data_IF_505222273137
#
_entry.id   IF_505222273137
#
_cell.length_a   1.000
_cell.length_b   1.000
_cell.length_c   1.000
_cell.angle_alpha   90.00
_cell.angle_beta   90.00
_cell.angle_gamma   90.00
#
_symmetry.space_group_name_H-M   'P 1'
#
loop_
_entity.id
_entity.type
_entity.pdbx_description
1 polymer ?
#
# COMPACT_ATOMS: atom_id res chain seq x y z
N UNK A 1 6.66 5.58 -7.28
CA UNK A 1 6.11 4.49 -6.03
C UNK A 1 5.67 4.94 -4.99
N UNK A 2 4.65 5.11 -4.01
CA UNK A 2 4.59 6.00 -3.18
C UNK A 2 4.70 4.73 -1.94
N UNK A 3 4.04 4.01 -2.67
CA UNK A 3 4.07 2.87 -1.39
C UNK A 3 2.84 2.05 -0.99
N UNK A 4 1.30 2.69 -1.63
CA UNK A 4 0.43 2.65 -1.41
C UNK A 4 -0.33 2.20 -3.10
N UNK A 5 -1.38 1.64 -3.10
CA UNK A 5 -1.95 1.20 -4.56
C UNK A 5 -2.79 2.60 -4.92
N UNK A 6 -2.63 3.59 -4.12
CA UNK A 6 -3.67 4.35 -4.42
C UNK A 6 -3.33 5.77 -3.25
N UNK A 7 -3.14 6.97 -4.18
CA UNK A 7 -3.40 8.42 -3.34
C UNK A 7 -4.94 8.15 -2.87
N UNK A 8 -5.38 8.70 -1.79
CA UNK A 8 -6.71 9.32 -1.49
C UNK A 8 -6.33 10.44 -1.26
N UNK A 9 -6.68 11.61 -2.01
CA UNK A 9 -6.40 13.14 -2.08
C UNK A 9 -7.80 13.85 -2.40
N UNK A 10 -7.92 14.74 -1.38
CA UNK A 10 -9.36 16.04 -1.56
C UNK A 10 -8.62 17.32 -2.07
N UNK A 11 -9.37 17.58 -3.28
CA UNK A 11 -9.22 18.70 -3.78
C UNK A 11 -9.58 20.32 -2.95
N UNK A 12 -8.37 21.09 -2.48
CA UNK A 12 -8.95 22.18 -1.57
C UNK A 12 -9.51 23.22 -2.54
N UNK A 13 -10.02 24.01 -1.93
CA UNK A 13 -11.07 25.49 -2.84
C UNK A 13 -10.13 26.24 -3.41
N UNK A 14 -10.20 26.73 -4.65
CA UNK A 14 -8.79 27.60 -5.39
C UNK A 14 -8.53 28.96 -4.43
N UNK A 15 -9.21 29.11 -3.45
CA UNK A 15 -8.83 30.25 -3.09
C UNK A 15 -7.43 29.76 -1.91
N UNK A 16 -7.75 28.29 -1.48
CA UNK A 16 -6.84 28.10 -0.53
C UNK A 16 -5.01 28.01 -0.70
N UNK A 17 -4.75 28.90 0.06
CA UNK A 17 -3.08 28.90 0.06
C UNK A 17 -2.77 28.22 1.66
N UNK A 18 -2.23 27.68 1.61
CA UNK A 18 -1.29 27.25 2.99
C UNK A 18 -0.21 28.11 3.47
N UNK A 19 -0.78 28.46 4.93
CA UNK A 19 0.35 29.22 5.45
C UNK A 19 1.97 29.13 5.38
N UNK A 20 2.82 30.04 5.27
CA UNK A 20 4.37 29.92 4.76
C UNK A 20 4.61 29.18 6.04
N UNK A 21 4.30 29.77 7.51
CA UNK A 21 4.56 28.19 8.59
C UNK A 21 4.61 26.59 8.28
N UNK A 22 3.40 26.47 7.36
CA UNK A 22 2.70 25.25 7.64
C UNK A 22 4.09 24.75 6.43
N UNK A 23 4.27 25.22 5.09
CA UNK A 23 5.39 24.90 4.29
C UNK A 23 6.46 24.85 4.11
N UNK A 24 7.23 25.60 5.80
CA UNK A 24 8.37 25.65 6.03
C UNK A 24 8.67 24.36 7.25
N UNK A 25 7.60 23.53 7.36
CA UNK A 25 8.08 22.61 8.30
C UNK A 25 7.78 21.37 7.64
N UNK A 26 7.22 21.33 6.42
CA UNK A 26 7.03 19.79 5.36
C UNK A 26 8.51 20.00 4.01
N UNK A 27 8.64 19.21 3.60
CA UNK A 27 9.61 18.68 3.00
C UNK A 27 9.03 17.87 1.65
N UNK A 28 9.16 19.23 0.84
CA UNK A 28 8.75 18.99 -1.01
C UNK A 28 9.93 18.23 -1.31
N UNK A 29 8.91 16.80 -2.15
CA UNK A 29 9.55 16.61 -3.14
C UNK A 29 8.87 16.71 -4.82
N UNK A 30 9.25 16.81 -5.81
CA UNK A 30 8.74 17.46 -7.13
C UNK A 30 8.83 15.36 -7.59
N UNK A 31 7.28 14.74 -7.53
CA UNK A 31 7.14 13.63 -7.77
C UNK A 31 7.24 13.33 -9.09
N UNK A 32 6.18 14.40 -10.18
CA UNK A 32 6.43 14.22 -11.63
C UNK A 32 6.60 16.09 -11.63
N UNK A 33 6.73 16.21 -12.98
CA UNK A 33 6.82 17.65 -13.84
C UNK A 33 5.46 17.83 -13.25
N UNK A 34 4.48 17.48 -13.01
CA UNK A 34 2.91 17.88 -13.15
C UNK A 34 2.41 18.28 -11.53
N UNK A 35 3.59 17.09 -10.49
CA UNK A 35 2.84 17.40 -9.43
C UNK A 35 4.03 16.87 -8.24
N UNK A 36 4.03 18.51 -7.15
CA UNK A 36 4.83 18.09 -5.91
C UNK A 36 3.94 17.81 -4.28
N UNK A 37 4.64 16.70 -4.29
CA UNK A 37 4.18 16.29 -2.59
C UNK A 37 4.74 16.72 -1.58
N UNK A 38 4.34 17.27 -0.68
CA UNK A 38 4.44 17.77 0.86
C UNK A 38 4.11 16.66 1.86
N UNK A 39 5.45 16.18 2.65
CA UNK A 39 5.03 15.56 3.49
C UNK A 39 5.64 15.93 4.73
N UNK A 40 5.47 15.37 5.80
CA UNK A 40 6.27 15.51 7.40
C UNK A 40 7.74 14.88 6.72
N UNK A 41 8.72 15.54 7.58
CA UNK A 41 10.11 14.99 7.12
C UNK A 41 10.40 14.19 8.28
N UNK A 42 9.34 14.25 9.82
CA UNK A 42 9.59 13.42 10.82
C UNK A 42 9.07 11.98 10.49
N UNK A 43 7.43 11.93 10.46
CA UNK A 43 6.91 10.62 10.15
C UNK A 43 6.49 10.23 8.96
N UNK A 44 7.08 11.13 7.64
CA UNK A 44 7.08 11.12 6.08
C UNK A 44 5.40 10.55 5.79
N UNK A 45 4.22 10.97 6.49
CA UNK A 45 3.28 11.61 6.12
C UNK A 45 2.99 12.48 4.89
N UNK A 46 2.57 12.43 3.75
CA UNK A 46 1.94 13.30 3.00
C UNK A 46 1.02 13.94 3.83
N UNK A 47 1.15 15.07 3.57
CA UNK A 47 -0.49 16.35 4.00
C UNK A 47 -0.76 16.79 2.89
N UNK A 48 0.07 17.59 1.77
CA UNK A 48 -0.24 18.20 1.07
C UNK A 48 0.16 17.89 -0.14
N UNK A 49 -0.71 18.16 -1.19
CA UNK A 49 -0.11 17.77 -3.12
C UNK A 49 -0.32 19.32 -3.32
N UNK A 50 0.53 19.82 -4.90
CA UNK A 50 0.37 20.81 -5.45
C UNK A 50 0.08 20.44 -6.68
N UNK A 51 -0.60 20.40 -7.34
CA UNK A 51 -0.43 20.93 -9.34
C UNK A 51 0.34 21.95 -9.86
N UNK A 52 1.34 21.16 -11.33
CA UNK A 52 1.34 22.49 -11.99
C UNK A 52 0.69 22.75 -12.92
N UNK A 53 -0.08 21.61 -13.34
CA UNK A 53 -1.55 21.78 -14.03
C UNK A 53 -2.18 22.99 -13.40
N UNK A 54 -2.90 24.47 -14.26
CA UNK A 54 -3.58 25.13 -14.14
C UNK A 54 -4.84 24.62 -14.31
N UNK A 55 -5.46 25.04 -13.17
CA UNK A 55 -7.10 25.21 -12.96
C UNK A 55 -7.83 26.33 -12.67
N UNK A 56 -8.54 26.92 -13.82
CA UNK A 56 -8.82 28.36 -13.83
C UNK A 56 -7.82 29.55 -13.27
N UNK A 57 -6.53 29.62 -13.85
CA UNK A 57 -5.41 30.03 -13.66
C UNK A 57 -5.08 29.86 -12.68
N UNK A 58 -5.26 29.47 -11.42
CA UNK A 58 -4.61 28.82 -10.45
C UNK A 58 -3.60 27.37 -10.51
N UNK A 59 -2.78 27.15 -9.35
CA UNK A 59 -2.12 25.41 -8.79
C UNK A 59 -3.08 24.92 -7.84
N UNK A 60 -3.89 24.37 -8.03
CA UNK A 60 -4.89 23.59 -6.95
C UNK A 60 -4.21 22.84 -6.19
N UNK A 61 -4.22 23.13 -4.81
CA UNK A 61 -3.83 22.36 -3.35
C UNK A 61 -4.72 21.32 -3.33
N UNK A 62 -4.35 20.14 -2.71
CA UNK A 62 -4.91 19.06 -2.71
C UNK A 62 -4.24 18.34 -1.19
N UNK A 63 -5.21 18.22 0.24
CA UNK A 63 -4.82 17.31 0.83
C UNK A 63 -4.97 15.66 0.89
N UNK A 64 -3.94 15.37 1.40
CA UNK A 64 -4.12 14.27 1.67
C UNK A 64 -5.52 12.97 2.89
N UNK A 65 -6.15 12.82 2.44
CA UNK A 65 -7.86 12.39 3.06
C UNK A 65 -7.53 11.95 4.48
N UNK A 66 -6.27 10.87 4.50
CA UNK A 66 -6.05 10.05 5.62
C UNK A 66 -5.61 10.86 7.13
N UNK A 67 -4.79 12.09 6.88
CA UNK A 67 -4.78 13.15 7.61
C UNK A 67 -6.00 13.92 8.08
N UNK A 68 -7.00 13.79 7.56
CA UNK A 68 -8.32 14.53 8.24
C UNK A 68 -9.13 13.97 9.72
N UNK A 69 -9.24 14.58 10.64
CA UNK A 69 -10.01 13.97 11.57
C UNK A 69 -11.30 13.82 11.26
N UNK A 70 -12.00 14.80 10.28
CA UNK A 70 -13.31 14.29 10.17
C UNK A 70 -13.10 13.26 8.36
N UNK A 71 -12.75 12.19 8.71
CA UNK A 71 -12.60 11.57 7.35
C UNK A 71 -13.99 10.56 6.67
N UNK A 72 -15.08 11.16 6.46
CA UNK A 72 -16.66 10.82 5.91
C UNK A 72 -16.83 11.55 5.10
N UNK A 73 -17.39 10.85 4.22
CA UNK A 73 -18.16 11.59 2.64
C UNK A 73 -19.23 12.93 3.09
N UNK A 74 -19.09 13.17 4.39
CA UNK A 74 -19.60 15.14 4.75
C UNK A 74 -18.80 15.65 4.61
N UNK A 75 -17.35 15.75 4.35
CA UNK A 75 -16.14 16.61 4.36
C UNK A 75 -15.37 16.39 2.64
N UNK A 76 -15.91 15.46 2.23
CA UNK A 76 -15.81 15.22 0.80
C UNK A 76 -15.91 14.33 -0.48
N UNK A 77 -16.34 14.26 -1.35
CA UNK A 77 -17.01 13.78 -2.26
C UNK A 77 -15.89 12.90 -3.22
N UNK A 78 -15.96 11.25 -2.87
CA UNK A 78 -14.99 10.94 -3.73
C UNK A 78 -15.65 10.81 -4.92
N UNK A 79 -14.59 11.50 -5.85
CA UNK A 79 -15.57 11.93 -7.54
C UNK A 79 -15.16 11.15 -8.29
N UNK A 80 -13.92 10.64 -8.66
CA UNK A 80 -13.66 9.82 -9.37
C UNK A 80 -11.53 8.52 -8.77
N UNK A 81 -11.95 7.77 -9.77
CA UNK A 81 -10.21 6.94 -9.86
C UNK A 81 -9.64 7.74 -11.41
N UNK A 82 -8.40 7.83 -10.90
CA UNK A 82 -8.02 8.46 -12.51
C UNK A 82 -6.40 7.43 -12.05
N UNK A 83 -5.40 7.71 -13.54
CA UNK A 83 -4.54 7.04 -14.09
C UNK A 83 -4.40 5.35 -12.99
N UNK A 84 -6.06 4.96 -13.56
CA UNK A 84 -5.92 3.62 -13.22
C UNK A 84 -5.60 2.72 -14.10
N UNK A 85 -5.00 2.68 -15.60
CA UNK A 85 -4.59 2.34 -16.73
C UNK A 85 -2.74 1.67 -16.46
N UNK A 86 -2.10 2.77 -15.61
CA UNK A 86 -1.23 2.36 -14.46
C UNK A 86 -1.06 1.20 -14.14
N UNK A 87 -1.67 0.87 -13.34
CA UNK A 87 -2.16 -0.01 -12.46
C UNK A 87 -2.13 -2.15 -13.14
N UNK A 88 -1.88 -1.40 -14.74
CA UNK A 88 -2.36 -2.91 -15.59
C UNK A 88 -3.46 -3.85 -14.59
N UNK A 89 -4.26 -3.72 -13.58
CA UNK A 89 -5.17 -4.74 -13.00
C UNK A 89 -6.45 -3.85 -12.64
N UNK A 90 -6.66 -2.84 -12.71
CA UNK A 90 -7.70 -1.42 -12.45
C UNK A 90 -7.00 -1.66 -10.57
N UNK A 91 -6.08 -1.76 -9.78
CA UNK A 91 -5.70 -1.57 -8.62
C UNK A 91 -6.40 -1.68 -7.26
N UNK A 92 -6.68 -0.46 -6.97
CA UNK A 92 -7.70 0.19 -5.67
C UNK A 92 -8.83 0.13 -6.12
N UNK A 93 -8.57 1.00 -7.82
CA UNK A 93 -9.84 1.31 -7.90
C UNK A 93 -11.03 0.26 -7.97
N UNK A 94 -10.75 -1.09 -8.47
CA UNK A 94 -11.63 -2.50 -7.74
C UNK A 94 -12.21 -2.42 -6.41
N UNK A 95 -11.72 -2.13 -5.30
CA UNK A 95 -12.30 -2.27 -4.41
C UNK A 95 -13.02 -1.23 -3.46
N UNK A 96 -12.80 0.06 -4.30
CA UNK A 96 -13.57 1.18 -4.08
C UNK A 96 -14.71 1.31 -5.35
N UNK A 97 -15.63 0.99 -5.24
CA UNK A 97 -16.84 0.60 -6.29
C UNK A 97 -17.80 1.72 -6.89
N UNK A 98 -18.39 1.79 -5.25
CA UNK A 98 -19.34 3.23 -4.83
C UNK A 98 -18.89 3.43 -3.45
N UNK A 99 -19.69 4.63 -3.13
CA UNK A 99 -20.06 5.25 -2.33
C UNK A 99 -20.99 5.27 -2.24
N UNK A 100 -21.83 5.88 -1.05
CA UNK A 100 -23.59 6.22 -0.89
C UNK A 100 -24.21 5.40 -2.22
N UNK A 101 -24.19 4.59 -2.77
CA UNK A 101 -24.68 4.32 -4.13
C UNK A 101 -24.78 4.84 -5.29
N UNK A 102 -23.38 6.28 -4.93
CA UNK A 102 -23.02 6.78 -6.12
C UNK A 102 -21.82 5.84 -7.02
N UNK A 103 -21.64 5.33 -8.45
CA UNK A 103 -20.64 4.69 -8.91
C UNK A 103 -19.88 5.51 -9.00
N UNK A 104 -18.48 4.81 -9.15
CA UNK A 104 -17.22 5.37 -8.80
C UNK A 104 -16.44 5.71 -10.33
N UNK A 105 -16.52 6.98 -11.19
CA UNK A 105 -16.12 6.56 -12.50
C UNK A 105 -14.43 6.08 -12.56
N UNK A 106 -13.99 5.83 -13.05
CA UNK A 106 -12.58 5.19 -13.30
C UNK A 106 -11.77 5.61 -14.81
N UNK A 107 -11.20 6.49 -14.46
CA UNK A 107 -10.31 7.00 -15.75
C UNK A 107 -8.96 6.20 -15.76
N UNK A 108 -8.33 5.85 -17.40
CA UNK A 108 -7.40 5.27 -17.43
C UNK A 108 -6.02 6.63 -17.26
N UNK A 109 -6.44 7.40 -17.62
CA UNK A 109 -5.28 8.69 -17.13
C UNK A 109 -6.13 9.55 -16.47
N UNK A 110 -6.30 10.83 -16.40
CA UNK A 110 -6.59 12.02 -16.31
C UNK A 110 -8.19 11.93 -16.20
N UNK A 111 -8.79 12.97 -15.57
CA UNK A 111 -10.32 13.42 -15.21
C UNK A 111 -10.70 13.25 -16.76
N UNK A 112 -11.87 12.65 -17.46
CA UNK A 112 -12.19 12.87 -18.75
C UNK A 112 -11.62 12.17 -19.65
N UNK A 113 -10.55 11.33 -19.66
CA UNK A 113 -10.22 10.17 -20.36
C UNK A 113 -10.88 9.02 -20.76
N UNK A 114 -10.27 8.38 -21.23
CA UNK A 114 -11.13 6.81 -21.66
C UNK A 114 -11.45 5.99 -20.16
N UNK A 115 -12.75 6.09 -20.06
CA UNK A 115 -13.28 5.20 -19.12
C UNK A 115 -13.02 3.88 -19.34
N UNK A 116 -12.51 2.97 -17.80
CA UNK A 116 -12.07 1.88 -17.71
C UNK A 116 -13.11 0.98 -17.02
N UNK A 117 -13.61 -0.35 -17.67
CA UNK A 117 -14.38 -1.33 -16.97
C UNK A 117 -13.89 -1.65 -15.61
N UNK A 118 -15.01 -1.74 -14.49
CA UNK A 118 -14.73 -2.74 -13.30
C UNK A 118 -13.52 -4.12 -13.26
N UNK A 119 -12.66 -4.26 -12.56
CA UNK A 119 -12.38 -5.27 -12.90
C UNK A 119 -10.99 -5.65 -14.53
N UNK A 120 -10.78 -4.29 -15.15
CA UNK A 120 -10.17 -3.85 -16.44
C UNK A 120 -8.82 -4.19 -15.53
N UNK A 121 -8.00 -5.32 -16.89
CA UNK A 121 -6.95 -5.45 -17.04
C UNK A 121 -5.64 -4.94 -18.58
N UNK A 122 -5.00 -4.83 -18.34
CA UNK A 122 -3.66 -4.08 -19.75
C UNK A 122 -3.99 -5.52 -20.32
N UNK A 123 -3.60 -5.41 -21.91
CA UNK A 123 -3.54 -6.47 -22.42
C UNK A 123 -2.29 -6.97 -22.31
N UNK A 124 -1.09 -6.26 -22.11
CA UNK A 124 -0.04 -6.59 -21.74
C UNK A 124 0.36 -7.01 -20.36
N UNK A 125 -0.59 -7.53 -19.50
CA UNK A 125 -0.76 -7.71 -18.40
C UNK A 125 -0.02 -9.47 -18.19
N UNK A 126 0.75 -9.83 -17.38
CA UNK A 126 1.17 -11.01 -17.55
C UNK A 126 0.72 -11.85 -15.73
N UNK A 127 -0.08 -12.76 -16.81
CA UNK A 127 -0.68 -13.74 -15.28
C UNK A 127 0.44 -14.73 -14.76
N UNK A 128 0.45 -14.87 -14.33
CA UNK A 128 1.95 -15.73 -13.62
C UNK A 128 1.27 -16.82 -13.82
N UNK A 129 1.17 -17.39 -14.97
CA UNK A 129 0.88 -18.78 -15.12
C UNK A 129 2.71 -19.30 -14.99
N UNK A 130 3.24 -18.87 -15.05
CA UNK A 130 4.98 -19.45 -15.51
C UNK A 130 5.82 -18.41 -14.12
N UNK A 131 5.13 -19.21 -12.36
CA UNK A 131 6.09 -18.25 -11.80
C UNK A 131 6.89 -19.51 -10.91
N UNK A 132 8.38 -18.81 -11.41
CA UNK A 132 9.29 -20.07 -11.23
C UNK A 132 9.78 -19.67 -9.57
N UNK A 133 9.95 -21.09 -8.77
CA UNK A 133 10.01 -21.03 -7.19
C UNK A 133 11.05 -19.83 -6.69
N UNK A 134 12.40 -19.36 -7.50
CA UNK A 134 13.29 -18.92 -7.10
C UNK A 134 12.95 -17.39 -7.90
N UNK A 135 11.76 -16.85 -8.27
CA UNK A 135 11.75 -15.87 -8.33
C UNK A 135 11.64 -14.58 -7.38
N UNK A 136 12.20 -13.58 -7.83
CA UNK A 136 12.09 -12.48 -6.86
C UNK A 136 11.25 -10.80 -7.25
N UNK A 137 10.73 -10.63 -6.57
CA UNK A 137 9.73 -9.63 -6.61
C UNK A 137 10.51 -8.17 -6.58
N UNK A 138 10.96 -7.07 -7.03
CA UNK A 138 11.26 -6.26 -6.56
C UNK A 138 10.60 -5.06 -6.03
N UNK A 139 10.67 -4.56 -4.97
CA UNK A 139 10.36 -3.48 -4.58
C UNK A 139 10.82 -2.21 -3.66
N UNK A 140 10.54 -0.92 -4.28
CA UNK A 140 11.27 0.41 -4.58
C UNK A 140 10.41 1.44 -4.21
N UNK A 141 10.84 2.65 -3.59
CA UNK A 141 10.39 3.88 -3.48
C UNK A 141 10.56 4.32 -5.38
N UNK A 142 9.63 5.67 -4.84
CA UNK A 142 9.63 6.30 -5.96
C UNK A 142 11.04 6.90 -6.67
N UNK A 143 11.93 7.76 -5.83
CA UNK A 143 13.61 8.16 -6.27
C UNK A 143 14.65 6.80 -5.97
N UNK A 144 13.83 5.61 -5.80
CA UNK A 144 14.76 4.72 -5.95
C UNK A 144 15.77 4.69 -4.57
N UNK A 145 15.69 5.51 -3.62
CA UNK A 145 16.41 5.39 -2.31
C UNK A 145 16.29 4.49 -1.44
N UNK A 146 15.37 4.03 -1.71
CA UNK A 146 15.10 2.46 -0.73
C UNK A 146 14.82 1.41 -1.74
N UNK A 147 15.29 0.09 -2.09
CA UNK A 147 15.06 -0.74 -2.77
C UNK A 147 15.38 -2.08 -2.24
N UNK A 148 14.40 -3.34 -2.37
CA UNK A 148 14.56 -4.41 -1.73
C UNK A 148 14.52 -5.35 -2.40
N UNK A 149 14.50 -6.72 -2.44
CA UNK A 149 13.68 -7.92 -3.37
C UNK A 149 12.91 -8.55 -2.05
N UNK A 150 11.84 -9.24 -2.49
CA UNK A 150 11.52 -10.63 -1.60
C UNK A 150 11.40 -11.94 -2.67
N UNK A 151 11.67 -12.99 -2.19
CA UNK A 151 11.48 -14.02 -2.42
C UNK A 151 9.94 -15.05 -2.29
N UNK A 152 9.67 -15.80 -3.24
CA UNK A 152 8.30 -16.74 -2.89
C UNK A 152 8.31 -16.90 -1.43
N UNK A 153 7.37 -17.38 -0.91
CA UNK A 153 6.94 -18.34 -0.06
C UNK A 153 7.37 -19.04 -0.22
N UNK A 154 8.44 -19.79 1.29
CA UNK A 154 9.47 -21.33 1.10
C UNK A 154 8.91 -21.50 2.72
N UNK A 155 9.34 -22.82 3.27
CA UNK A 155 9.13 -23.62 4.47
C UNK A 155 9.98 -22.69 5.37
N UNK A 156 11.25 -21.91 4.79
CA UNK A 156 11.36 -20.73 5.79
C UNK A 156 10.74 -20.19 6.17
N UNK A 157 10.05 -19.10 5.07
CA UNK A 157 8.98 -18.16 5.44
C UNK A 157 7.83 -18.93 6.56
N UNK A 158 7.46 -20.01 6.69
CA UNK A 158 6.47 -20.49 7.39
C UNK A 158 7.55 -20.66 9.05
N UNK A 159 8.84 -21.11 9.45
CA UNK A 159 9.41 -21.04 10.34
C UNK A 159 10.01 -19.67 11.01
N UNK A 160 9.22 -18.48 10.32
CA UNK A 160 10.08 -17.03 10.50
C UNK A 160 9.76 -16.78 11.55
N UNK A 161 8.83 -16.78 12.97
CA UNK A 161 8.90 -16.66 13.89
C UNK A 161 9.88 -17.89 15.34
N UNK A 162 9.94 -18.98 14.68
CA UNK A 162 10.84 -19.71 15.64
C UNK A 162 12.36 -19.38 15.22
N UNK A 163 12.52 -19.34 14.16
CA UNK A 163 13.97 -18.82 13.51
C UNK A 163 14.09 -17.91 14.01
N UNK A 164 13.42 -16.43 14.21
CA UNK A 164 13.56 -15.40 14.61
C UNK A 164 14.55 -15.25 16.47
N UNK A 165 13.37 -16.70 17.36
CA UNK A 165 13.53 -16.61 18.80
C UNK A 165 14.83 -17.81 18.83
N UNK A 166 15.07 -18.71 17.84
CA UNK A 166 16.25 -19.89 18.45
C UNK A 166 17.25 -19.56 17.29
N UNK A 167 17.23 -18.65 15.89
CA UNK A 167 18.56 -18.52 15.79
C UNK A 167 18.57 -19.82 14.87
N UNK A 168 17.42 -20.80 14.80
CA UNK A 168 17.83 -22.10 13.84
C UNK A 168 16.18 -21.86 13.02
N UNK A 169 16.21 -23.17 11.93
CA UNK A 169 14.99 -23.37 11.48
C UNK A 169 14.80 -24.81 11.72
N UNK A 170 13.85 -25.33 12.32
CA UNK A 170 13.35 -26.90 12.77
C UNK A 170 13.36 -27.52 10.68
N UNK A 171 14.19 -27.85 10.57
CA UNK A 171 13.85 -28.13 9.07
C UNK A 171 12.92 -29.95 8.71
N UNK A 172 13.65 -30.37 10.35
CA UNK A 172 13.29 -31.95 10.56
C UNK A 172 11.98 -31.92 10.82
N UNK A 173 11.06 -31.30 11.46
CA UNK A 173 9.80 -30.82 12.06
C UNK A 173 8.86 -30.64 10.96
N UNK A 174 7.44 -30.94 11.19
CA UNK A 174 6.64 -30.59 10.19
C UNK A 174 6.06 -29.19 10.18
N UNK A 175 5.93 -28.12 8.94
CA UNK A 175 5.75 -26.99 9.36
C UNK A 175 4.17 -26.89 9.75
N UNK A 176 4.71 -25.14 10.68
CA UNK A 176 3.77 -24.70 11.65
C UNK A 176 2.00 -25.17 11.43
N UNK A 177 1.36 -25.01 11.36
CA UNK A 177 -0.05 -24.84 11.21
C UNK A 177 -0.49 -23.90 10.17
N UNK A 178 -1.44 -23.80 9.89
CA UNK A 178 -2.05 -22.49 9.04
C UNK A 178 -2.47 -21.38 9.79
N UNK A 179 -2.67 -21.63 10.79
CA UNK A 179 -3.26 -20.55 11.62
C UNK A 179 -2.05 -19.61 12.81
N UNK A 180 -1.24 -20.56 12.83
CA UNK A 180 0.32 -19.79 13.53
C UNK A 180 0.65 -18.94 12.05
N UNK A 181 0.88 -19.85 10.84
CA UNK A 181 1.67 -18.30 9.94
C UNK A 181 0.19 -18.14 9.54
N UNK A 182 -0.48 -16.85 9.42
CA UNK A 182 -1.45 -15.88 9.29
C UNK A 182 -1.17 -15.16 7.61
N UNK A 183 0.28 -15.02 7.53
CA UNK A 183 0.85 -14.46 6.62
C UNK A 183 1.33 -15.10 5.35
N UNK A 184 0.86 -16.59 5.45
CA UNK A 184 1.30 -17.52 4.49
C UNK A 184 -0.16 -18.13 3.67
N UNK A 185 -1.40 -17.79 3.73
CA UNK A 185 -2.23 -18.00 2.63
C UNK A 185 -2.22 -19.17 1.19
N UNK A 186 -3.31 -19.55 0.65
CA UNK A 186 -3.24 -19.95 -0.38
C UNK A 186 -2.42 -21.50 -0.63
N UNK A 187 -2.05 -22.33 0.84
CA UNK A 187 -1.42 -23.27 0.97
C UNK A 187 -0.08 -23.07 0.64
N UNK A 188 -0.03 -21.48 1.49
CA UNK A 188 1.53 -21.68 1.46
C UNK A 188 2.60 -20.62 0.55
N UNK A 189 1.70 -20.40 -0.84
CA UNK A 189 2.28 -20.20 -2.12
C UNK A 189 2.29 -18.53 -2.32
N UNK A 190 1.28 -18.16 -1.20
CA UNK A 190 1.71 -16.38 -1.61
C UNK A 190 1.62 -15.94 -0.39
N UNK A 191 1.82 -14.57 0.32
CA UNK A 191 1.71 -13.95 1.45
C UNK A 191 0.64 -12.95 1.38
N UNK A 192 0.41 -13.39 2.28
CA UNK A 192 -1.44 -12.67 2.95
C UNK A 192 -0.89 -11.03 2.21
N UNK A 193 -1.65 -10.18 1.81
CA UNK A 193 -1.95 -8.46 1.55
C UNK A 193 -3.37 -8.34 2.28
N UNK A 194 -3.59 -7.19 2.76
CA UNK A 194 -4.68 -6.24 3.61
C UNK A 194 -4.94 -4.79 3.62
N UNK A 195 -6.48 -4.37 3.80
CA UNK A 195 -6.46 -3.23 3.75
C UNK A 195 -6.84 -2.92 5.40
N UNK A 196 -6.41 -1.49 5.62
CA UNK A 196 -6.28 -1.43 7.21
C UNK A 196 -6.32 0.46 6.68
N UNK A 197 -7.83 0.79 7.87
CA UNK A 197 -7.91 2.01 8.03
C UNK A 197 -8.06 2.57 9.07
N UNK A 198 -7.12 1.82 10.29
CA UNK A 198 -6.90 2.42 11.01
C UNK A 198 -6.06 3.83 11.61
N UNK A 199 -6.26 4.55 12.50
CA UNK A 199 -5.91 5.83 13.03
C UNK A 199 -4.75 6.03 12.58
N UNK A 200 -3.62 4.61 13.23
CA UNK A 200 -2.25 4.71 12.94
C UNK A 200 -2.08 4.51 11.67
N UNK A 201 -2.81 3.39 11.02
CA UNK A 201 -2.51 3.35 9.78
C UNK A 201 -2.60 4.40 8.20
N UNK A 202 -3.48 4.91 8.46
CA UNK A 202 -3.81 6.31 8.06
C UNK A 202 -2.59 6.94 7.59
N UNK A 203 -1.91 7.65 8.73
CA UNK A 203 -0.78 8.75 8.97
C UNK A 203 -0.03 8.30 8.52
N UNK A 204 0.03 6.72 8.81
CA UNK A 204 1.36 5.79 8.43
C UNK A 204 1.40 5.49 6.77
N UNK A 205 0.25 5.14 6.56
CA UNK A 205 0.41 5.42 4.58
C UNK A 205 0.17 6.27 4.24
N UNK A 206 1.50 7.29 4.32
CA UNK A 206 1.52 8.36 3.41
C UNK A 206 0.31 9.29 3.73
N UNK A 207 -0.43 9.65 4.40
CA UNK A 207 -1.72 10.19 3.97
C UNK A 207 -2.78 9.32 3.91
N UNK A 208 -2.91 8.05 3.41
CA UNK A 208 -4.01 7.82 2.91
C UNK A 208 -5.29 7.30 3.93
N UNK A 209 -6.24 7.39 3.16
CA UNK A 209 -7.57 7.01 4.09
C UNK A 209 -7.34 5.20 4.44
N UNK A 210 -6.77 4.88 3.55
CA UNK A 210 -6.48 3.04 4.19
C UNK A 210 -4.90 2.55 3.54
N UNK A 211 -4.38 2.02 4.22
CA UNK A 211 -2.99 1.35 4.23
C UNK A 211 -3.08 -0.09 3.27
N UNK A 212 -2.46 -0.41 2.84
CA UNK A 212 -2.28 -1.27 1.53
C UNK A 212 -1.18 -2.53 2.15
N UNK A 213 -0.91 -3.25 2.88
CA UNK A 213 0.10 -4.10 3.26
C UNK A 213 0.25 -5.43 2.97
N UNK A 214 1.35 -5.75 2.44
CA UNK A 214 1.72 -7.08 2.46
C UNK A 214 2.76 -7.89 3.76
N UNK A 215 1.92 -8.98 4.30
CA UNK A 215 3.06 -9.51 5.37
C UNK A 215 3.81 -9.92 5.42
N UNK A 216 5.36 -9.76 4.86
CA UNK A 216 6.37 -10.33 4.49
C UNK A 216 7.56 -10.53 5.73
N UNK A 217 7.72 -12.13 6.00
CA UNK A 217 8.74 -12.44 6.63
C UNK A 217 10.25 -11.51 6.56
N UNK A 218 11.03 -11.11 7.62
CA UNK A 218 12.14 -10.55 7.07
C UNK A 218 13.16 -11.77 6.53
N UNK A 219 13.15 -12.95 6.70
CA UNK A 219 14.24 -14.07 6.22
C UNK A 219 13.95 -14.03 4.38
N UNK A 220 12.78 -13.49 4.18
CA UNK A 220 12.33 -13.58 2.79
C UNK A 220 12.29 -12.17 1.88
N UNK A 221 12.90 -11.13 2.51
CA UNK A 221 13.64 -9.80 2.26
C UNK A 221 15.35 -9.99 2.01
N UNK A 222 15.69 -9.66 0.81
CA UNK A 222 17.15 -9.15 0.62
C UNK A 222 17.31 -7.60 -0.14
N UNK A 223 18.33 -6.86 -0.04
CA UNK A 223 18.74 -5.76 -0.54
C UNK A 223 19.23 -6.03 -2.00
N UNK A 224 19.64 -7.39 -2.09
CA UNK A 224 19.89 -7.33 -3.88
C UNK A 224 19.10 -8.53 -4.21
N UNK A 225 19.35 -8.31 -5.81
CA UNK A 225 18.45 -9.58 -6.38
C UNK A 225 18.76 -11.02 -6.53
N UNK A 226 20.09 -11.59 -6.01
CA UNK A 226 20.40 -12.69 -5.80
C UNK A 226 20.14 -12.87 -4.29
N UNK A 227 19.36 -12.41 -3.78
CA UNK A 227 18.67 -13.22 -2.23
C UNK A 227 20.19 -13.17 -1.58
N UNK A 228 21.54 -12.44 -1.51
CA UNK A 228 22.07 -12.65 -0.75
C UNK A 228 22.39 -11.85 0.48
N UNK A 229 22.39 -10.94 0.33
CA UNK A 229 22.13 -9.35 1.39
C UNK A 229 20.95 -9.70 2.00
N UNK A 230 21.07 -9.71 3.67
CA UNK A 230 19.55 -9.60 4.10
C UNK A 230 19.32 -8.38 4.64
N UNK A 231 18.00 -8.03 4.86
CA UNK A 231 17.49 -7.30 5.45
C UNK A 231 18.15 -6.96 7.28
N UNK A 232 19.00 -5.81 7.13
CA UNK A 232 19.88 -5.18 8.36
C UNK A 232 18.51 -5.29 9.58
N UNK A 233 19.16 -5.96 10.97
CA UNK A 233 18.74 -5.63 11.96
C UNK A 233 18.35 -4.31 12.11
N UNK A 234 18.78 -3.34 12.29
CA UNK A 234 19.41 -1.94 12.41
C UNK A 234 18.32 -1.57 11.87
N UNK A 235 17.75 -2.15 10.56
CA UNK A 235 16.66 -1.43 9.99
C UNK A 235 16.75 0.13 8.99
N UNK A 236 18.22 -0.07 8.50
CA UNK A 236 19.24 1.25 8.29
C UNK A 236 19.50 0.77 6.66
N UNK A 237 19.32 1.65 5.74
CA UNK A 237 20.04 1.30 4.56
C UNK A 237 19.23 2.37 3.67
N UNK A 238 19.87 2.89 2.59
CA UNK A 238 19.91 3.76 1.56
C UNK A 238 19.18 5.56 2.44
N UNK A 239 17.89 5.27 1.83
CA UNK A 239 17.30 6.83 2.71
C UNK A 239 16.22 6.56 3.48
N UNK A 240 16.26 5.26 3.92
CA UNK A 240 14.96 4.99 5.09
C UNK A 240 15.61 5.65 6.26
N UNK A 241 14.13 6.30 6.80
CA UNK A 241 13.98 6.72 7.74
C UNK A 241 12.50 6.27 8.98
N UNK A 242 13.36 6.22 10.44
CA UNK A 242 12.19 5.54 11.24
C UNK A 242 11.25 6.88 12.06
N UNK A 243 10.17 6.48 11.69
CA UNK A 243 9.62 7.28 13.08
C UNK A 243 8.91 6.18 14.16
N UNK A 244 8.85 6.50 15.42
CA UNK A 244 8.13 6.01 16.27
C UNK A 244 6.47 6.08 16.20
N UNK A 245 5.94 5.21 15.90
CA UNK A 245 4.35 5.91 16.37
C UNK A 245 4.00 5.16 17.55
N UNK A 246 5.05 4.46 18.43
CA UNK A 246 4.20 3.93 19.82
C UNK A 246 5.47 3.53 20.55
N UNK A 247 5.69 2.86 21.90
CA UNK A 247 6.42 2.76 22.30
C UNK A 247 7.04 1.41 21.74
N UNK A 248 6.00 0.60 21.11
CA UNK A 248 6.19 -0.41 20.45
C UNK A 248 6.37 -1.04 19.04
N UNK A 249 6.25 0.40 18.51
CA UNK A 249 6.06 0.11 16.60
C UNK A 249 6.82 1.16 16.61
N UNK A 250 6.98 0.96 14.90
CA UNK A 250 7.64 2.56 14.19
C UNK A 250 7.09 2.12 12.87
N UNK A 251 7.04 3.48 12.05
CA UNK A 251 6.74 3.56 10.70
C UNK A 251 8.14 3.90 10.42
N UNK A 252 8.70 3.21 8.96
CA UNK A 252 9.53 3.31 8.28
C UNK A 252 9.36 3.87 7.04
N UNK A 253 9.82 4.73 6.16
CA UNK A 253 9.78 5.76 4.79
C UNK A 253 10.61 6.22 4.20
N UNK A 254 11.16 6.45 3.20
CA UNK A 254 11.92 7.02 2.51
C UNK A 254 11.75 8.56 2.68
N UNK A 255 13.13 8.63 3.15
CA UNK A 255 13.76 10.06 3.75
C UNK A 255 13.60 11.01 2.97
N UNK A 256 13.48 10.75 1.22
CA UNK A 256 14.11 11.70 0.70
C UNK A 256 12.67 12.07 -0.41
N UNK A 257 11.73 10.71 -0.88
CA UNK A 257 10.52 11.40 -1.48
C UNK A 257 9.26 10.84 -0.73
N UNK A 258 9.27 10.69 0.82
CA UNK A 258 8.15 10.21 1.64
C UNK A 258 7.57 9.12 1.74
N UNK A 259 7.97 8.37 0.42
CA UNK A 259 6.82 6.87 0.14
C UNK A 259 7.45 6.10 1.53
N UNK A 260 5.83 5.89 2.17
CA UNK A 260 5.65 4.50 2.60
C UNK A 260 6.66 3.21 2.64
N UNK A 261 7.30 2.71 3.36
CA UNK A 261 8.12 1.65 3.18
C UNK A 261 7.43 0.41 3.54
N UNK A 262 7.85 0.53 4.96
CA UNK A 262 6.71 -0.61 6.01
C UNK A 262 6.63 -0.31 7.20
N UNK A 263 5.50 -0.96 8.19
CA UNK A 263 5.40 -0.97 9.36
C UNK A 263 6.21 -1.98 9.99
N UNK A 264 6.62 -1.91 11.57
CA UNK A 264 7.15 -2.85 12.22
C UNK A 264 6.51 -2.49 13.89
N UNK A 265 5.93 -3.73 14.46
CA UNK A 265 5.93 -3.79 15.82
C UNK A 265 7.09 -5.16 16.56
N UNK A 266 7.23 -5.01 17.38
CA UNK A 266 8.28 -5.77 18.55
C UNK A 266 7.15 -6.95 18.94
N UNK A 267 5.69 -6.64 18.59
CA UNK A 267 5.40 -8.17 18.99
C UNK A 267 5.16 -9.22 17.92
N UNK A 268 5.97 -8.78 16.76
CA UNK A 268 5.95 -9.76 15.26
C UNK A 268 7.60 -9.50 14.93
N UNK A 269 8.85 -9.33 15.27
CA UNK A 269 9.74 -8.35 14.82
C UNK A 269 10.45 -9.32 13.47
N UNK A 270 10.12 -10.52 13.09
CA UNK A 270 10.25 -11.46 12.21
C UNK A 270 9.83 -11.18 11.11
N UNK A 271 8.47 -9.99 11.47
CA UNK A 271 7.20 -10.10 10.03
C UNK A 271 7.16 -8.54 9.97
N UNK A 272 7.57 -8.09 8.41
CA UNK A 272 7.14 -6.55 8.18
C UNK A 272 5.76 -6.44 7.31
N UNK A 273 5.28 -5.06 7.86
CA UNK A 273 3.68 -5.00 7.01
C UNK A 273 4.54 -4.28 5.88
N UNK A 274 4.32 -4.05 4.66
CA UNK A 274 5.61 -3.55 3.81
C UNK A 274 4.45 -3.00 3.03
N UNK A 275 4.45 -1.83 2.53
CA UNK A 275 3.64 -1.08 1.60
C UNK A 275 3.31 -1.87 -0.05
N UNK A 276 2.28 -2.42 -0.34
CA UNK A 276 1.95 -2.92 -1.59
C UNK A 276 2.18 -2.12 -3.01
N UNK A 277 2.09 -0.58 -2.44
CA UNK A 277 2.25 0.25 -4.08
C UNK A 277 3.94 0.16 -3.92
N UNK A 278 4.87 -0.53 -3.23
CA UNK A 278 5.96 -0.55 -3.35
C UNK A 278 7.04 -1.48 -4.70
N UNK A 279 5.90 -2.45 -4.79
CA UNK A 279 6.48 -3.56 -5.85
C UNK A 279 5.95 -3.39 -7.44
N UNK A 280 6.96 -3.98 -8.00
CA UNK A 280 7.25 -4.15 -9.19
C UNK A 280 6.64 -5.23 -9.89
N UNK A 281 5.17 -5.48 -10.33
CA UNK A 281 5.29 -6.55 -10.50
C UNK A 281 4.56 -6.77 -11.90
N UNK A 282 4.44 -7.47 -12.96
CA UNK A 282 4.26 -7.83 -14.49
C UNK A 282 2.76 -8.31 -14.15
N UNK A 283 2.12 -8.72 -13.50
CA UNK A 283 0.61 -8.79 -13.23
C UNK A 283 -0.37 -7.90 -12.56
N UNK A 284 0.31 -6.78 -12.36
CA UNK A 284 -0.28 -5.33 -12.41
C UNK A 284 -0.07 -4.96 -10.73
N UNK A 285 -0.69 -3.95 -9.93
CA UNK A 285 -0.56 -3.23 -9.11
C UNK A 285 -0.72 -4.05 -7.67
N UNK A 286 -2.00 -4.81 -7.39
CA UNK A 286 -2.31 -5.44 -6.65
C UNK A 286 -1.33 -6.97 -6.74
N UNK A 287 -0.26 -7.37 -7.06
CA UNK A 287 0.81 -8.18 -7.73
C UNK A 287 -0.13 -9.79 -6.74
N UNK A 288 -0.98 -10.07 -7.55
CA UNK A 288 -1.68 -11.10 -7.06
C UNK A 288 -1.16 -12.86 -7.46
N UNK A 289 -0.02 -12.79 -7.94
CA UNK A 289 0.58 -13.81 -8.20
C UNK A 289 1.56 -14.10 -6.73
N UNK A 290 1.73 -12.74 -6.16
CA UNK A 290 2.68 -12.95 -4.77
C UNK A 290 1.62 -12.61 -3.56
N UNK A 291 0.57 -11.91 -4.03
CA UNK A 291 -0.43 -11.76 -2.54
C UNK A 291 -1.73 -12.27 -2.76
N UNK A 292 -1.93 -12.77 -1.45
CA UNK A 292 -3.36 -13.05 -1.44
C UNK A 292 -4.24 -12.10 -0.51
N UNK A 293 -4.86 -11.51 -1.14
CA UNK A 293 -5.97 -10.22 -0.64
C UNK A 293 -6.69 -10.49 0.56
N UNK A 294 -6.47 -10.06 1.49
CA UNK A 294 -7.62 -10.61 3.01
C UNK A 294 -9.44 -9.47 2.20
N UNK A 295 -10.32 -10.64 1.51
CA UNK A 295 -11.25 -9.79 0.95
C UNK A 295 -12.71 -10.02 1.77
N UNK A 296 -12.84 -10.95 3.12
CA UNK A 296 -13.93 -10.59 3.48
C UNK A 296 -14.28 -9.85 4.68
N UNK A 297 -13.14 -9.04 5.17
CA UNK A 297 -12.84 -8.06 6.39
C UNK A 297 -12.24 -7.18 6.27
N UNK A 298 -12.00 -5.95 6.46
CA UNK A 298 -10.55 -4.80 6.97
C UNK A 298 -10.17 -5.38 8.00
N UNK A 299 -8.91 -5.03 8.50
CA UNK A 299 -7.91 -5.07 9.70
C UNK A 299 -8.48 -3.92 10.34
N UNK A 300 -8.41 -4.04 11.76
CA UNK A 300 -9.15 -2.60 12.57
C UNK A 300 -10.06 -2.26 11.95
N UNK A 301 -11.34 -2.45 11.98
CA UNK A 301 -12.61 -2.18 10.90
C UNK A 301 -13.00 -1.38 11.90
N UNK A 302 -13.07 -1.19 12.87
CA UNK A 302 -13.83 -0.37 13.85
C UNK A 302 -13.49 1.04 14.55
N UNK A 303 -12.19 1.18 14.41
CA UNK A 303 -11.34 2.46 13.87
C UNK A 303 -11.54 3.31 12.75
N UNK A 304 -11.66 2.26 11.10
CA UNK A 304 -12.11 3.15 10.12
C UNK A 304 -13.85 3.42 10.24
N UNK A 305 -14.70 2.49 10.52
CA UNK A 305 -16.02 3.15 10.95
C UNK A 305 -16.11 4.28 12.13
N UNK A 306 -15.42 4.32 12.58
CA UNK A 306 -15.81 5.52 14.22
C UNK A 306 -15.30 6.53 13.59
N UNK A 307 -14.37 7.14 12.27
CA UNK A 307 -14.08 8.08 11.37
C UNK A 307 -14.42 8.32 10.04
N UNK A 308 -14.39 7.20 9.53
CA UNK A 308 -15.11 7.31 7.97
C UNK A 308 -15.73 5.91 7.76
N UNK A 309 -17.10 6.34 8.06
CA UNK A 309 -17.60 5.00 8.17
C UNK A 309 -18.21 4.97 6.82
N UNK A 310 -18.75 5.65 5.95
CA UNK A 310 -19.38 5.84 4.47
C UNK A 310 -18.31 5.24 3.74
N UNK A 311 -17.25 5.77 4.16
CA UNK A 311 -15.97 5.28 3.08
C UNK A 311 -15.24 4.10 3.66
N UNK A 312 -15.44 3.55 4.82
CA UNK A 312 -14.77 2.20 5.41
C UNK A 312 -15.79 1.43 4.97
N UNK A 313 -17.28 1.19 5.17
CA UNK A 313 -18.30 0.30 4.00
C UNK A 313 -18.22 0.09 2.53
N UNK A 314 -17.88 0.98 2.13
CA UNK A 314 -17.82 1.20 0.61
C UNK A 314 -16.53 -0.03 0.35
N UNK A 315 -15.56 0.41 0.87
CA UNK A 315 -14.09 -0.39 0.78
C UNK A 315 -14.54 -1.70 1.09
N UNK A 316 -15.49 -2.23 2.08
CA UNK A 316 -15.51 -3.49 2.72
C UNK A 316 -16.35 -4.07 1.27
N UNK A 317 -17.13 -2.98 0.85
CA UNK A 317 -18.19 -3.92 0.16
C UNK A 317 -17.73 -4.29 -1.20
N UNK A 318 -16.65 -3.27 -1.59
CA UNK A 318 -15.77 -3.34 -2.99
C UNK A 318 -14.78 -4.95 -2.15
N UNK A 319 -14.05 -4.68 -1.31
CA UNK A 319 -13.47 -6.06 -1.25
C UNK A 319 -14.14 -7.21 -1.47
N UNK A 320 -15.31 -7.64 -0.70
CA UNK A 320 -16.68 -8.50 -0.65
C UNK A 320 -16.98 -8.78 -2.11
N UNK A 321 -17.19 -7.91 -2.93
CA UNK A 321 -17.49 -8.31 -4.25
C UNK A 321 -15.80 -8.64 -5.15
N UNK A 322 -14.83 -8.59 -4.68
CA UNK A 322 -13.44 -8.83 -5.67
C UNK A 322 -13.32 -10.52 -4.82
N UNK A 323 -13.69 -10.66 -4.10
CA UNK A 323 -13.38 -11.89 -3.54
C UNK A 323 -14.05 -12.96 -3.75
N UNK A 324 -15.88 -12.74 -3.79
CA UNK A 324 -16.57 -13.53 -4.21
C UNK A 324 -16.22 -13.61 -5.55
N UNK A 325 -15.37 -12.42 -7.12
CA UNK A 325 -15.83 -12.59 -7.85
C UNK A 325 -14.12 -13.53 -8.37
N UNK A 326 -13.35 -13.56 -7.72
CA UNK A 326 -11.80 -14.55 -7.37
C UNK A 326 -12.03 -15.89 -7.09
N UNK A 327 -13.42 -16.08 -6.06
CA UNK A 327 -14.23 -17.54 -6.15
C UNK A 327 -14.94 -17.93 -7.14
N UNK A 328 -15.40 -17.51 -7.68
CA UNK A 328 -16.06 -17.45 -9.12
C UNK A 328 -14.85 -17.89 -10.53
N UNK A 329 -14.07 -17.16 -10.38
CA UNK A 329 -13.38 -17.76 -11.53
C UNK A 329 -12.43 -18.29 -11.44
N UNK A 330 -12.20 -18.93 -9.82
CA UNK A 330 -11.51 -20.58 -9.62
C UNK A 330 -12.47 -21.62 -9.75
N UNK A 331 -13.82 -21.42 -9.98
CA UNK A 331 -14.13 -22.77 -10.21
C UNK A 331 -14.68 -22.91 -11.87
N UNK A 332 -14.19 -22.23 -12.82
CA UNK A 332 -14.35 -22.62 -14.30
C UNK A 332 -13.22 -23.03 -14.52
#
# INVERSE_FOLDING_TARGET
>A
MTGQLCLTLARLPLTYAPESTLLSRLQKYDFSENISHYFCPSCGTNILCRTTERENGTNPWMIAVGTLEEGDTSVFEVARHIFVGDTCDGGFADFLTSVDGKHIPRYANHPGSEKLPLYWTHPNRRTQASALPDDKLHGYCHCRGVQFYISRPSARSAWAEIAHETGSYPTTQPLPLQHETFWLPANRTKFRAAVCPCDSCRLAANGNAFAQWAYIPTVDVSLDAEGKVPMPKSLSWGTLKTCRTSERASQHFCGRCGAVMFWNTDARPYLKDIGVGLFDSADGARCEGWFEWRTKEMRHRADGLRRAKELTLAVEEGLREYGKRLRTAAKL
#
